data_IF_724281774418
#
_entry.id   IF_724281774418
#
_cell.length_a   1.000
_cell.length_b   1.000
_cell.length_c   1.000
_cell.angle_alpha   90.00
_cell.angle_beta   90.00
_cell.angle_gamma   90.00
#
_symmetry.space_group_name_H-M   'P 1'
#
loop_
_entity.id
_entity.type
_entity.pdbx_description
1 polymer ?
#
# COMPACT_ATOMS: atom_id res chain seq x y z
N UNK A 1 -2.41 17.81 -17.36
CA UNK A 1 -2.12 16.66 -16.42
C UNK A 1 -2.49 15.21 -17.09
N UNK A 2 -0.99 14.70 -17.69
CA UNK A 2 -0.65 13.51 -18.37
C UNK A 2 -0.24 12.69 -17.56
N UNK A 3 -0.99 11.87 -16.78
CA UNK A 3 -0.59 10.69 -15.67
C UNK A 3 -0.57 9.13 -16.44
N UNK A 4 0.45 8.64 -16.41
CA UNK A 4 0.71 7.35 -16.45
C UNK A 4 0.91 6.10 -15.40
N UNK A 5 0.34 5.34 -15.67
CA UNK A 5 -0.33 4.26 -14.64
C UNK A 5 0.33 2.93 -15.04
N UNK A 6 1.38 2.43 -14.54
CA UNK A 6 2.17 0.70 -15.37
C UNK A 6 2.79 0.03 -13.79
N UNK A 7 2.83 -0.91 -14.31
CA UNK A 7 4.15 -1.71 -13.33
C UNK A 7 5.09 -1.14 -13.56
N UNK A 8 5.51 -0.85 -12.02
CA UNK A 8 7.15 -0.74 -12.38
C UNK A 8 8.24 -1.54 -12.86
N UNK A 9 9.05 -1.24 -13.58
CA UNK A 9 10.02 -2.20 -14.14
C UNK A 9 11.18 -2.34 -13.44
N UNK A 10 11.92 -3.60 -13.45
CA UNK A 10 12.93 -4.31 -12.54
C UNK A 10 14.05 -3.52 -12.36
N UNK A 11 14.47 -2.35 -12.98
CA UNK A 11 15.50 -1.40 -13.12
C UNK A 11 15.22 -0.57 -12.14
N UNK A 12 13.51 0.41 -12.60
CA UNK A 12 12.90 1.14 -11.21
C UNK A 12 13.07 0.70 -9.83
N UNK A 13 12.88 -0.59 -9.68
CA UNK A 13 12.78 -1.04 -8.33
C UNK A 13 14.17 -1.31 -7.84
N UNK A 14 15.24 -1.33 -8.49
CA UNK A 14 16.85 -1.55 -7.67
C UNK A 14 17.22 -0.11 -7.94
N UNK A 15 16.96 0.91 -8.46
CA UNK A 15 17.67 2.04 -8.93
C UNK A 15 16.71 3.20 -9.19
N UNK A 16 16.70 4.09 -8.00
CA UNK A 16 16.11 5.26 -8.84
C UNK A 16 15.09 5.94 -7.89
N UNK A 17 14.00 6.56 -8.40
CA UNK A 17 12.91 7.58 -7.86
C UNK A 17 11.92 6.55 -7.72
N UNK A 18 11.47 5.37 -8.09
CA UNK A 18 10.74 4.44 -7.35
C UNK A 18 10.68 3.97 -6.01
N UNK A 19 12.26 3.31 -6.34
CA UNK A 19 13.45 2.51 -5.10
C UNK A 19 12.82 3.39 -3.99
N UNK A 20 13.70 4.56 -4.13
CA UNK A 20 13.52 5.77 -3.12
C UNK A 20 12.21 5.80 -2.49
N UNK A 21 11.34 5.68 -3.23
CA UNK A 21 10.15 6.30 -2.30
C UNK A 21 9.50 5.12 -1.97
N UNK A 22 9.80 3.92 -2.07
CA UNK A 22 9.11 2.69 -1.35
C UNK A 22 9.90 2.57 -0.11
N UNK A 23 10.99 3.39 0.31
CA UNK A 23 11.92 3.78 1.22
C UNK A 23 11.73 4.30 2.36
N UNK A 24 10.51 5.26 1.73
CA UNK A 24 10.34 6.81 2.10
C UNK A 24 8.69 5.99 2.94
N UNK A 25 7.95 5.53 2.23
CA UNK A 25 6.54 4.45 2.44
C UNK A 25 7.00 3.74 3.78
N UNK A 26 7.95 3.07 3.76
CA UNK A 26 8.50 2.14 4.80
C UNK A 26 8.34 2.25 6.27
N UNK A 27 9.11 3.52 5.96
CA UNK A 27 9.68 4.20 7.26
C UNK A 27 8.69 5.03 7.79
N UNK A 28 7.34 5.72 6.63
CA UNK A 28 6.13 6.54 6.91
C UNK A 28 5.47 5.33 7.59
N UNK A 29 5.09 4.63 6.98
CA UNK A 29 4.19 2.99 7.78
C UNK A 29 5.08 2.59 9.01
N UNK A 30 6.34 1.98 9.00
CA UNK A 30 6.94 2.11 10.33
C UNK A 30 6.40 2.97 11.47
N UNK A 31 6.35 4.24 11.53
CA UNK A 31 6.23 5.03 12.46
C UNK A 31 5.11 4.83 12.84
N UNK A 32 3.98 4.95 12.02
CA UNK A 32 2.65 4.70 11.90
C UNK A 32 2.42 3.49 13.04
N UNK A 33 2.53 2.59 12.53
CA UNK A 33 2.51 1.20 13.19
C UNK A 33 3.30 1.19 14.77
N UNK A 34 4.38 2.23 14.67
CA UNK A 34 5.15 2.20 15.92
C UNK A 34 3.96 3.12 17.15
N UNK A 35 3.70 4.20 16.92
CA UNK A 35 2.65 5.23 17.32
C UNK A 35 1.05 3.94 17.84
N UNK A 36 1.00 3.43 16.61
CA UNK A 36 -0.32 2.92 16.99
C UNK A 36 -0.24 1.46 18.09
N UNK A 37 1.09 0.39 17.57
CA UNK A 37 1.05 -0.68 18.58
C UNK A 37 2.14 -0.39 20.05
N UNK A 38 3.09 0.52 19.85
CA UNK A 38 4.61 0.87 20.80
C UNK A 38 5.19 -0.01 20.47
N UNK A 39 5.39 -0.61 19.45
CA UNK A 39 6.43 -1.47 18.86
C UNK A 39 7.39 -1.16 17.63
N UNK A 40 8.62 -1.56 17.68
CA UNK A 40 9.18 -1.24 16.38
C UNK A 40 8.67 -2.42 15.71
N UNK A 41 8.42 -2.00 14.43
CA UNK A 41 7.87 -2.69 13.03
C UNK A 41 9.50 -3.63 12.23
N UNK A 42 9.62 -4.81 12.34
CA UNK A 42 10.71 -5.35 11.59
C UNK A 42 9.84 -4.90 10.38
N UNK A 43 11.45 -3.95 9.67
CA UNK A 43 11.88 -4.04 8.22
C UNK A 43 11.55 -5.16 7.41
N UNK A 44 10.41 -5.29 6.73
CA UNK A 44 10.47 -6.71 5.85
C UNK A 44 10.52 -6.25 4.34
N UNK A 45 10.61 -5.30 3.71
CA UNK A 45 11.38 -5.35 2.99
C UNK A 45 10.44 -5.53 1.32
N UNK A 46 10.87 -5.07 0.32
CA UNK A 46 9.80 -5.81 -0.97
C UNK A 46 10.09 -7.65 -1.31
N UNK A 47 9.57 -8.20 -1.30
CA UNK A 47 9.20 -9.45 -1.96
C UNK A 47 9.31 -9.68 -2.93
N UNK A 48 9.98 -11.05 -3.25
CA UNK A 48 9.95 -11.20 -4.87
C UNK A 48 8.71 -11.97 -5.57
N UNK A 49 7.36 -11.74 -5.35
CA UNK A 49 6.23 -12.11 -5.46
C UNK A 49 5.45 -10.47 -5.58
N UNK A 50 6.13 -9.75 -5.18
CA UNK A 50 5.02 -8.07 -4.77
C UNK A 50 4.84 -7.51 -6.29
N UNK A 51 4.15 -6.80 -6.36
CA UNK A 51 4.01 -5.62 -7.68
C UNK A 51 3.98 -4.66 -7.09
N UNK A 52 4.58 -3.56 -8.05
CA UNK A 52 4.61 -2.25 -7.42
C UNK A 52 3.77 -1.23 -8.91
N UNK A 53 3.10 -0.51 -8.64
CA UNK A 53 2.56 0.25 -9.64
C UNK A 53 2.96 1.18 -9.50
N UNK A 54 3.55 2.21 -10.79
CA UNK A 54 3.85 3.51 -10.60
C UNK A 54 2.78 4.44 -11.06
N UNK A 55 2.59 5.72 -10.94
CA UNK A 55 2.44 6.49 -11.60
C UNK A 55 3.10 7.87 -11.67
N UNK A 56 3.40 7.78 -12.92
CA UNK A 56 4.14 8.96 -13.68
C UNK A 56 3.47 10.02 -13.97
N UNK A 57 3.79 11.33 -13.90
CA UNK A 57 3.93 12.23 -14.95
C UNK A 57 4.36 13.00 -15.83
N UNK A 58 3.81 12.72 -17.15
CA UNK A 58 4.09 12.79 -18.46
C UNK A 58 4.46 14.25 -18.99
N UNK A 59 3.79 15.00 -18.39
CA UNK A 59 3.90 16.12 -18.65
C UNK A 59 5.20 17.09 -17.99
N UNK A 60 6.20 16.06 -16.83
CA UNK A 60 6.82 16.66 -16.07
C UNK A 60 7.90 15.27 -16.01
N UNK A 61 8.58 14.91 -17.43
CA UNK A 61 9.28 14.44 -17.36
C UNK A 61 9.43 13.10 -16.97
N UNK A 62 8.30 12.67 -16.97
CA UNK A 62 7.68 11.15 -16.46
C UNK A 62 8.15 10.88 -14.60
N UNK A 63 8.02 12.46 -14.53
CA UNK A 63 8.66 12.43 -12.10
C UNK A 63 7.70 11.76 -11.67
N UNK A 64 7.74 10.08 -10.98
CA UNK A 64 7.00 9.50 -10.07
C UNK A 64 6.03 10.30 -9.23
N UNK A 65 4.72 10.64 -9.37
CA UNK A 65 3.82 11.01 -8.41
C UNK A 65 3.54 10.58 -7.37
N UNK A 66 3.32 8.85 -7.59
CA UNK A 66 2.99 8.02 -6.76
C UNK A 66 3.02 6.45 -6.89
N UNK A 67 2.95 5.98 -5.80
CA UNK A 67 2.91 4.28 -6.20
C UNK A 67 1.91 3.46 -5.03
N UNK A 68 1.71 2.40 -5.21
CA UNK A 68 1.17 1.36 -4.66
C UNK A 68 1.56 -0.13 -4.93
N UNK A 69 1.65 -0.87 -3.56
CA UNK A 69 2.54 -2.16 -3.79
C UNK A 69 1.88 -2.65 -3.39
N UNK A 70 1.57 -3.93 -4.00
CA UNK A 70 0.91 -5.49 -3.96
C UNK A 70 1.70 -6.59 -3.31
N UNK A 71 0.96 -6.70 -2.46
CA UNK A 71 2.33 -8.31 -1.97
C UNK A 71 1.26 -9.78 -2.29
N UNK A 72 2.08 -10.29 -2.70
CA UNK A 72 1.94 -12.01 -2.65
C UNK A 72 1.24 -11.87 -4.69
N UNK A 73 1.40 -10.69 -5.32
CA UNK A 73 0.72 -10.94 -6.35
C UNK A 73 1.21 -11.74 -7.14
N UNK A 74 2.33 -12.16 -7.69
CA UNK A 74 2.70 -13.03 -8.05
C UNK A 74 2.82 -14.22 -7.73
N UNK A 75 2.94 -14.37 -6.72
CA UNK A 75 2.28 -16.30 -5.82
C UNK A 75 1.63 -16.69 -6.49
N UNK A 76 1.48 -17.62 -7.37
CA UNK A 76 0.51 -18.35 -8.23
C UNK A 76 -0.28 -19.18 -7.43
N UNK A 77 0.14 -19.43 -5.99
CA UNK A 77 -0.52 -20.66 -5.18
C UNK A 77 -1.52 -19.79 -4.48
N UNK A 78 -0.79 -18.35 -4.19
CA UNK A 78 -2.27 -17.56 -4.11
C UNK A 78 -3.52 -16.51 -5.01
N UNK A 79 -4.72 -16.96 -4.58
CA UNK A 79 -6.14 -16.29 -5.30
C UNK A 79 -6.15 -15.03 -4.52
N UNK A 80 -5.00 -14.27 -3.77
CA UNK A 80 -5.46 -13.21 -2.72
C UNK A 80 -3.86 -12.64 -2.99
N UNK A 81 -4.23 -11.16 -2.85
CA UNK A 81 -3.04 -10.28 -3.05
C UNK A 81 -3.38 -9.36 -2.28
N UNK A 82 -2.68 -8.20 -1.49
CA UNK A 82 -2.75 -7.70 -0.23
C UNK A 82 -2.40 -5.97 -0.75
N UNK A 83 -3.78 -5.40 -0.70
CA UNK A 83 -2.94 -3.58 -1.24
C UNK A 83 -2.31 -3.28 0.31
N UNK A 84 -0.89 -3.45 0.50
CA UNK A 84 -0.17 -3.21 1.33
C UNK A 84 0.10 -1.44 1.82
N UNK A 85 0.62 -0.60 0.48
CA UNK A 85 0.84 0.62 0.61
C UNK A 85 0.50 1.66 -0.55
N UNK A 86 -0.19 2.33 -0.57
CA UNK A 86 -0.83 3.53 -1.67
C UNK A 86 -0.08 4.91 -1.17
N UNK A 87 0.96 5.42 -1.75
CA UNK A 87 1.58 6.53 -1.20
C UNK A 87 1.61 7.94 -2.71
N UNK A 88 0.90 8.99 -2.45
CA UNK A 88 0.77 9.91 -3.80
C UNK A 88 1.91 11.05 -3.08
N UNK A 89 2.79 11.58 -3.39
CA UNK A 89 3.73 12.96 -3.46
C UNK A 89 2.76 13.95 -2.81
N UNK A 90 3.39 14.66 -2.00
CA UNK A 90 2.30 15.83 -1.48
C UNK A 90 1.77 16.81 -2.90
N UNK A 91 2.70 17.25 -3.16
CA UNK A 91 2.61 18.29 -4.36
C UNK A 91 1.42 17.31 -5.62
N UNK A 92 1.37 16.34 -5.27
CA UNK A 92 0.46 15.46 -6.31
C UNK A 92 -0.56 15.26 -5.76
N UNK A 93 -1.16 15.61 -3.85
CA UNK A 93 -2.00 15.07 -3.64
C UNK A 93 -3.32 15.95 -4.25
N UNK A 94 -4.70 15.02 -3.81
CA UNK A 94 -6.14 16.01 -4.45
C UNK A 94 -6.20 16.15 -5.70
N UNK A 95 -5.36 14.80 -6.86
CA UNK A 95 -5.47 15.41 -7.99
C UNK A 95 -5.97 14.35 -8.67
N UNK A 96 -6.89 13.31 -7.87
CA UNK A 96 -6.91 11.90 -8.12
C UNK A 96 -6.26 10.78 -8.12
N UNK A 97 -4.60 10.92 -8.45
CA UNK A 97 -3.51 9.92 -8.59
C UNK A 97 -3.88 8.51 -7.78
N UNK A 98 -4.04 8.99 -6.11
CA UNK A 98 -4.58 7.55 -5.26
C UNK A 98 -5.50 6.47 -6.07
N UNK A 99 -7.11 7.59 -6.29
CA UNK A 99 -7.61 6.60 -7.30
C UNK A 99 -7.37 5.89 -8.50
N UNK A 100 -6.60 6.98 -9.60
CA UNK A 100 -5.82 5.88 -10.35
C UNK A 100 -5.15 5.06 -10.13
N UNK A 101 -4.41 5.29 -9.29
CA UNK A 101 -3.27 3.71 -9.02
C UNK A 101 -4.37 2.70 -8.43
N UNK A 102 -5.43 2.93 -7.43
CA UNK A 102 -6.19 1.79 -6.65
C UNK A 102 -6.97 1.41 -8.26
N UNK A 103 -7.49 2.38 -9.35
CA UNK A 103 -7.93 1.41 -10.03
C UNK A 103 -7.28 0.58 -11.36
N UNK A 104 -6.25 0.90 -11.46
CA UNK A 104 -4.89 0.44 -12.39
C UNK A 104 -4.68 -1.10 -11.04
N UNK A 105 -4.31 -1.14 -9.66
CA UNK A 105 -4.21 -2.67 -8.93
C UNK A 105 -5.58 -3.28 -9.10
N UNK A 106 -7.25 -2.67 -9.19
CA UNK A 106 -8.20 -3.74 -9.23
C UNK A 106 -7.72 -4.33 -10.42
N UNK A 107 -7.88 -3.14 -11.47
CA UNK A 107 -7.56 -4.02 -13.43
C UNK A 107 -6.78 -5.08 -12.86
N UNK A 108 -5.49 -4.85 -12.68
CA UNK A 108 -4.48 -5.71 -12.64
C UNK A 108 -4.85 -7.10 -12.02
N UNK A 109 -5.13 -6.68 -10.56
CA UNK A 109 -5.97 -7.96 -9.64
C UNK A 109 -6.64 -8.72 -10.67
N UNK A 110 -8.05 -8.20 -11.24
CA UNK A 110 -8.65 -9.00 -12.08
C UNK A 110 -8.49 -9.47 -12.81
N UNK A 111 -7.15 -9.25 -13.91
CA UNK A 111 -6.84 -10.01 -14.87
C UNK A 111 -5.82 -11.28 -14.66
N UNK A 112 -5.21 -11.21 -13.36
CA UNK A 112 -4.61 -12.34 -13.02
C UNK A 112 -5.51 -13.01 -11.98
N UNK A 113 -6.65 -13.30 -11.97
CA UNK A 113 -7.65 -13.69 -11.53
C UNK A 113 -7.73 -13.58 -9.77
N UNK A 114 -7.01 -12.63 -9.09
CA UNK A 114 -6.87 -12.25 -7.85
C UNK A 114 -7.95 -11.53 -7.34
N UNK A 115 -8.37 -11.70 -6.05
CA UNK A 115 -8.92 -10.92 -5.02
C UNK A 115 -7.98 -10.13 -4.16
N UNK A 116 -8.39 -9.20 -3.78
CA UNK A 116 -7.46 -8.35 -3.08
C UNK A 116 -7.55 -7.41 -2.32
N UNK A 117 -6.93 -7.29 -0.75
CA UNK A 117 -7.57 -6.96 0.25
C UNK A 117 -6.41 -6.03 0.68
N UNK A 118 -6.70 -4.84 1.79
CA UNK A 118 -6.09 -4.14 1.90
C UNK A 118 -6.29 -4.36 3.83
N UNK A 119 -5.41 -3.18 4.65
CA UNK A 119 -5.78 -2.85 5.92
C UNK A 119 -5.43 -1.63 5.80
N UNK A 120 -5.92 -1.02 6.96
CA UNK A 120 -5.85 0.78 7.27
C UNK A 120 -6.08 0.67 9.22
N UNK A 121 -4.61 1.55 9.06
CA UNK A 121 -4.17 1.39 10.73
C UNK A 121 -5.98 2.98 10.97
N UNK A 122 -5.81 2.17 12.34
CA UNK A 122 -6.98 2.97 13.30
C UNK A 122 -6.58 4.48 13.29
N UNK A 123 -4.96 4.75 13.74
CA UNK A 123 -4.40 6.37 13.70
C UNK A 123 -4.54 6.84 12.29
N UNK A 124 -4.53 6.14 11.09
CA UNK A 124 -4.13 6.73 9.71
C UNK A 124 -5.48 7.38 8.97
N UNK A 125 -6.13 8.33 9.91
CA UNK A 125 -7.06 9.33 9.26
C UNK A 125 -7.35 9.81 7.92
N UNK A 126 -6.03 9.60 7.29
CA UNK A 126 -6.35 10.16 6.23
C UNK A 126 -6.54 8.97 5.42
N UNK A 127 -5.62 8.16 5.65
CA UNK A 127 -6.43 6.81 5.09
C UNK A 127 -7.05 6.22 4.88
N UNK A 128 -8.20 6.25 6.05
CA UNK A 128 -9.46 6.29 6.57
C UNK A 128 -10.60 7.31 5.56
N UNK A 129 -10.67 8.23 5.56
CA UNK A 129 -11.19 9.37 4.75
C UNK A 129 -10.99 8.90 3.13
N UNK A 130 -9.81 8.75 2.77
CA UNK A 130 -9.38 7.68 1.48
C UNK A 130 -10.21 6.47 0.96
N UNK A 131 -9.87 6.26 2.02
CA UNK A 131 -10.91 4.70 1.60
C UNK A 131 -12.12 4.56 1.56
N UNK A 132 -13.04 5.58 2.75
CA UNK A 132 -14.26 5.76 2.67
C UNK A 132 -14.90 6.27 1.63
N UNK A 133 -13.80 6.37 0.75
CA UNK A 133 -14.63 6.77 -0.70
C UNK A 133 -14.96 5.73 -1.09
N UNK A 134 -14.59 4.41 -0.97
CA UNK A 134 -14.71 3.44 -1.64
C UNK A 134 -15.64 2.21 -0.89
N UNK A 135 -16.37 2.72 -0.25
CA UNK A 135 -17.17 1.78 0.77
C UNK A 135 -18.67 1.26 0.16
N UNK A 136 -18.67 2.06 -0.96
CA UNK A 136 -19.67 1.03 -1.99
C UNK A 136 -19.42 -0.50 -2.68
N UNK A 137 -18.10 -0.81 -3.06
CA UNK A 137 -17.05 -1.89 -3.17
C UNK A 137 -16.44 -2.33 -1.96
N UNK A 138 -15.85 -1.86 -1.18
CA UNK A 138 -14.68 -2.37 -0.14
C UNK A 138 -15.78 -3.03 0.77
N UNK A 139 -15.49 -4.44 1.21
CA UNK A 139 -16.46 -5.20 2.68
C UNK A 139 -15.67 -5.77 3.23
N UNK A 140 -15.97 -5.29 4.54
CA UNK A 140 -14.74 -5.65 5.71
C UNK A 140 -15.28 -7.13 6.12
N UNK A 141 -14.14 -7.49 5.97
CA UNK A 141 -14.15 -9.02 5.85
C UNK A 141 -13.37 -9.89 7.75
N UNK A 142 -12.77 -8.99 7.97
CA UNK A 142 -12.52 -9.15 9.70
C UNK A 142 -11.75 -8.37 10.29
N UNK A 143 -11.60 -8.08 11.78
CA UNK A 143 -11.44 -7.01 13.09
C UNK A 143 -9.69 -7.79 13.21
N UNK A 144 -8.72 -6.95 13.34
CA UNK A 144 -7.82 -8.04 13.89
C UNK A 144 -7.21 -7.42 15.08
N UNK A 145 -6.53 -7.76 16.24
CA UNK A 145 -6.21 -7.36 17.16
C UNK A 145 -4.78 -7.44 17.86
N UNK A 146 -4.15 -6.67 18.19
CA UNK A 146 -2.78 -6.78 18.82
C UNK A 146 -2.69 -7.36 20.02
N UNK A 147 -2.49 -8.17 20.70
CA UNK A 147 -2.56 -9.41 22.12
C UNK A 147 -0.99 -7.83 22.91
N UNK A 148 -1.59 -7.24 23.91
CA UNK A 148 -0.65 -6.02 24.65
C UNK A 148 0.35 -7.81 25.48
N UNK A 149 1.06 -8.03 25.50
CA UNK A 149 1.78 -8.70 26.56
C UNK A 149 1.55 -7.67 27.56
N UNK A 150 2.23 -6.90 27.70
CA UNK A 150 2.61 -5.88 28.97
C UNK A 150 1.88 -6.11 30.09
N UNK A 151 0.06 -5.90 29.11
CA UNK A 151 -1.10 -5.73 29.64
C UNK A 151 -1.94 -6.89 30.22
N UNK A 152 -1.28 -8.08 29.40
CA UNK A 152 -1.73 -9.52 29.57
C UNK A 152 -1.47 -10.06 31.60
N UNK A 153 -2.17 -10.80 32.04
CA UNK A 153 -2.21 -11.16 33.24
C UNK A 153 -2.86 -12.62 33.24
N UNK A 154 -1.87 -13.61 32.75
CA UNK A 154 -2.44 -15.24 33.13
C UNK A 154 -3.39 -15.64 34.47
N UNK A 155 -3.53 -14.64 35.41
CA UNK A 155 -4.19 -15.12 36.59
C UNK A 155 -5.63 -14.55 36.28
N UNK A 156 -6.09 -13.63 35.55
CA UNK A 156 -7.38 -13.11 35.19
C UNK A 156 -7.82 -14.44 34.46
N UNK A 157 -9.09 -14.86 35.31
CA UNK A 157 -9.62 -16.22 34.54
C UNK A 157 -11.20 -15.51 33.79
#
# INVERSE_FOLDING_TARGET
>A
MNIEYREATESELQFGDVDRLIDLVEIESCDLLKDSIGVEPEETGRGNEDCVIVARDMDNEGCVAGIVVLREFFDMRANLCTLDDLYVKEKYRRMGIGTGLVRKAISMAQEHGKRMMLGVLLNNENGAKFWGRFSHFCIPVSVEYMIDYDSYDMNEK
#
